data_IF_213054881860
#
_entry.id   IF_213054881860
#
_cell.length_a   1.000
_cell.length_b   1.000
_cell.length_c   1.000
_cell.angle_alpha   90.00
_cell.angle_beta   90.00
_cell.angle_gamma   90.00
#
_symmetry.space_group_name_H-M   'P 1'
#
loop_
_entity.id
_entity.type
_entity.pdbx_description
1 polymer ?
#
# COMPACT_ATOMS: atom_id res chain seq x y z
N UNK A 1 -26.70 -50.06 -5.70
CA UNK A 1 -25.59 -49.47 -6.13
C UNK A 1 -25.24 -47.95 -5.77
N UNK A 2 -25.07 -46.84 -5.20
CA UNK A 2 -25.05 -45.76 -4.77
C UNK A 2 -24.07 -45.26 -5.30
N UNK A 3 -23.75 -44.15 -6.80
CA UNK A 3 -23.13 -43.64 -7.45
C UNK A 3 -22.67 -42.57 -6.13
N UNK A 4 -21.98 -42.57 -5.60
CA UNK A 4 -21.69 -40.87 -4.85
C UNK A 4 -20.96 -40.38 -6.08
N UNK A 5 -21.45 -39.21 -6.87
CA UNK A 5 -20.78 -38.22 -7.43
C UNK A 5 -20.09 -37.43 -6.83
N UNK A 6 -18.86 -37.15 -6.59
CA UNK A 6 -18.12 -36.59 -6.08
C UNK A 6 -18.23 -34.85 -6.50
N UNK A 7 -18.40 -34.47 -4.87
CA UNK A 7 -19.00 -32.78 -5.21
C UNK A 7 -18.08 -32.09 -5.98
N UNK A 8 -17.76 -31.71 -6.92
CA UNK A 8 -17.01 -30.92 -7.80
C UNK A 8 -16.97 -29.53 -6.70
N UNK A 9 -15.20 -29.02 -6.23
CA UNK A 9 -15.01 -28.53 -5.42
C UNK A 9 -14.67 -27.24 -6.34
N UNK A 10 -16.09 -26.01 -6.31
CA UNK A 10 -16.45 -25.01 -6.66
C UNK A 10 -14.48 -24.19 -6.95
N UNK A 11 -14.24 -23.98 -8.22
CA UNK A 11 -12.83 -23.44 -8.79
C UNK A 11 -12.76 -21.68 -8.10
N UNK A 12 -11.83 -21.50 -7.39
CA UNK A 12 -11.68 -20.17 -6.74
C UNK A 12 -12.13 -19.07 -7.73
N UNK A 13 -12.31 -19.50 -8.96
CA UNK A 13 -12.56 -18.18 -9.92
C UNK A 13 -14.17 -18.23 -9.90
N UNK A 14 -14.82 -19.34 -9.20
CA UNK A 14 -16.56 -19.36 -9.20
C UNK A 14 -16.69 -18.91 -7.85
N UNK A 15 -16.04 -18.33 -7.25
CA UNK A 15 -16.68 -17.41 -5.74
C UNK A 15 -17.46 -16.32 -6.29
N UNK A 16 -18.50 -15.88 -5.20
CA UNK A 16 -19.17 -14.98 -5.49
C UNK A 16 -18.27 -14.04 -5.36
N UNK A 17 -17.36 -13.35 -4.40
CA UNK A 17 -16.64 -12.53 -4.07
C UNK A 17 -15.63 -11.99 -5.16
N UNK A 18 -15.15 -13.01 -6.18
CA UNK A 18 -13.89 -12.74 -7.19
C UNK A 18 -14.34 -10.88 -7.61
N UNK A 19 -15.73 -10.61 -8.31
CA UNK A 19 -15.17 -9.58 -9.10
C UNK A 19 -15.24 -8.55 -8.02
N UNK A 20 -15.70 -8.37 -6.97
CA UNK A 20 -15.43 -7.52 -6.07
C UNK A 20 -13.99 -7.10 -5.53
N UNK A 21 -13.01 -8.58 -5.17
CA UNK A 21 -11.46 -8.49 -5.17
C UNK A 21 -11.00 -7.99 -6.49
N UNK A 22 -11.01 -8.42 -7.33
CA UNK A 22 -10.36 -8.06 -8.74
C UNK A 22 -10.53 -6.92 -8.87
N UNK A 23 -11.68 -6.02 -8.82
CA UNK A 23 -12.37 -4.66 -9.11
C UNK A 23 -11.22 -4.00 -8.03
N UNK A 24 -11.22 -4.39 -6.67
CA UNK A 24 -10.65 -3.13 -5.91
C UNK A 24 -9.48 -3.41 -5.98
N UNK A 25 -8.72 -4.79 -6.61
CA UNK A 25 -7.33 -4.35 -6.14
C UNK A 25 -6.87 -3.72 -7.89
N UNK A 26 -7.59 -3.85 -8.93
CA UNK A 26 -7.72 -2.75 -10.49
C UNK A 26 -7.87 -1.35 -9.84
N UNK A 27 -8.84 -1.03 -9.36
CA UNK A 27 -8.88 0.44 -8.85
C UNK A 27 -7.90 1.06 -7.91
N UNK A 28 -7.45 -0.13 -6.89
CA UNK A 28 -5.72 0.72 -6.29
C UNK A 28 -4.57 0.76 -7.39
N UNK A 29 -4.45 0.28 -8.47
CA UNK A 29 -3.42 0.29 -9.70
C UNK A 29 -4.15 1.70 -10.70
N UNK A 30 -5.33 1.44 -10.85
CA UNK A 30 -5.64 2.48 -11.43
C UNK A 30 -5.64 3.77 -10.53
N UNK A 31 -5.77 4.15 -9.53
CA UNK A 31 -5.52 5.52 -8.83
C UNK A 31 -4.21 5.46 -8.31
N UNK A 32 -3.30 4.79 -8.43
CA UNK A 32 -1.99 4.95 -8.85
C UNK A 32 -1.63 5.61 -10.03
N UNK A 33 -1.97 5.54 -11.47
CA UNK A 33 -1.38 5.19 -12.46
C UNK A 33 -2.09 6.96 -12.53
N UNK A 34 -3.60 7.42 -12.11
CA UNK A 34 -3.74 8.86 -11.35
C UNK A 34 -3.54 9.57 -10.59
N UNK A 35 -2.24 9.29 -9.84
CA UNK A 35 -2.01 9.80 -8.66
C UNK A 35 -3.00 10.31 -7.87
N UNK A 36 -3.78 9.11 -7.75
CA UNK A 36 -5.08 9.60 -6.43
C UNK A 36 -4.42 9.44 -5.23
N UNK A 37 -3.49 10.19 -4.77
CA UNK A 37 -3.39 9.53 -3.66
C UNK A 37 -3.90 9.06 -2.21
N UNK A 38 -5.36 9.94 -1.96
CA UNK A 38 -6.61 10.14 -1.57
C UNK A 38 -6.52 8.78 -1.25
N UNK A 39 -7.55 8.14 -2.75
CA UNK A 39 -7.45 7.13 -3.29
C UNK A 39 -6.64 5.41 -2.85
N UNK A 40 -5.39 5.98 -2.93
CA UNK A 40 -4.41 4.88 -3.01
C UNK A 40 -4.77 4.25 -1.99
N UNK A 41 -5.05 5.39 -0.75
CA UNK A 41 -4.55 5.07 0.90
C UNK A 41 -6.16 4.48 1.30
N UNK A 42 -7.03 4.77 0.97
CA UNK A 42 -8.12 4.55 1.37
C UNK A 42 -8.74 2.82 0.40
N UNK A 43 -7.63 2.85 -0.64
CA UNK A 43 -7.87 0.99 -0.89
C UNK A 43 -7.00 -0.21 -0.25
N UNK A 44 -6.15 0.50 0.82
CA UNK A 44 -4.97 -0.25 1.78
C UNK A 44 -5.82 -0.71 2.66
N UNK A 45 -4.96 -2.08 3.14
CA UNK A 45 -5.50 -2.70 4.46
C UNK A 45 -4.99 -1.71 5.78
N UNK A 46 -5.64 -1.92 6.77
CA UNK A 46 -5.52 -1.16 8.35
C UNK A 46 -4.10 -1.51 8.53
N UNK A 47 -3.67 -2.60 8.19
CA UNK A 47 -2.05 -2.60 8.55
C UNK A 47 -0.86 -1.96 7.66
N UNK A 48 -1.73 -2.14 6.81
CA UNK A 48 -0.94 -1.25 5.41
C UNK A 48 -0.58 -0.18 5.67
N UNK A 49 -1.72 0.66 6.23
CA UNK A 49 -1.69 2.15 6.08
C UNK A 49 -0.89 2.95 7.59
N UNK A 50 -0.87 1.52 8.78
CA UNK A 50 -0.46 1.87 9.72
C UNK A 50 0.91 2.02 9.36
N UNK A 51 1.87 1.01 8.72
CA UNK A 51 2.89 0.58 8.39
C UNK A 51 3.33 1.78 7.69
N UNK A 52 2.54 2.06 6.83
CA UNK A 52 3.08 3.50 6.16
C UNK A 52 3.43 4.62 6.75
N UNK A 53 2.25 4.96 7.43
CA UNK A 53 1.99 6.04 8.63
C UNK A 53 3.22 6.10 9.34
N UNK A 54 4.07 4.88 10.30
CA UNK A 54 4.58 4.55 11.03
C UNK A 54 6.04 5.20 10.68
N UNK A 55 6.31 4.11 9.64
CA UNK A 55 7.74 4.29 8.85
C UNK A 55 7.70 5.79 8.38
N UNK A 56 7.20 6.56 7.84
CA UNK A 56 7.05 7.88 7.04
C UNK A 56 7.31 8.67 7.99
N UNK A 57 6.42 8.49 9.53
CA UNK A 57 6.51 9.38 10.66
C UNK A 57 8.06 9.15 11.58
N UNK A 58 8.77 7.81 11.15
CA UNK A 58 10.09 7.85 11.73
C UNK A 58 11.11 8.09 10.79
N UNK A 59 10.74 7.94 9.70
CA UNK A 59 11.68 8.70 8.62
C UNK A 59 12.11 10.68 8.85
N UNK A 60 10.88 10.93 8.58
CA UNK A 60 10.49 12.53 9.17
C UNK A 60 10.99 12.53 10.20
N UNK A 61 11.08 12.06 11.68
CA UNK A 61 11.91 12.56 12.66
C UNK A 61 13.52 12.25 12.18
N UNK A 62 13.92 11.56 11.94
CA UNK A 62 15.37 10.71 11.51
C UNK A 62 16.16 12.35 10.62
N UNK A 63 14.98 12.70 9.77
CA UNK A 63 15.81 13.74 8.62
C UNK A 63 15.71 14.71 9.65
N UNK A 64 15.00 15.49 10.66
CA UNK A 64 15.04 16.37 11.27
C UNK A 64 16.20 16.49 12.42
N UNK A 65 16.20 15.34 12.64
CA UNK A 65 17.20 14.98 13.77
C UNK A 65 18.82 14.84 12.85
N UNK A 66 19.17 14.86 11.71
CA UNK A 66 20.02 15.21 11.19
C UNK A 66 20.04 16.86 10.76
N UNK A 67 18.99 17.82 10.44
CA UNK A 67 19.78 19.16 10.45
C UNK A 67 19.87 19.75 11.79
N UNK A 68 19.84 19.25 12.63
CA UNK A 68 19.75 19.90 13.91
C UNK A 68 21.70 19.46 14.94
N UNK A 69 22.21 18.70 14.04
CA UNK A 69 23.61 18.23 14.49
C UNK A 69 24.26 19.73 14.34
N UNK A 70 24.45 20.20 15.79
CA UNK A 70 25.52 21.98 16.10
C UNK A 70 26.68 21.35 15.28
N UNK A 71 27.21 21.22 14.41
CA UNK A 71 28.76 21.64 14.00
C UNK A 71 29.62 22.61 13.93
N UNK A 72 29.46 23.45 15.04
CA UNK A 72 30.35 24.68 14.76
C UNK A 72 30.74 25.04 16.50
N UNK A 73 31.64 25.66 16.90
CA UNK A 73 31.85 26.42 18.55
C UNK A 73 30.66 27.09 18.70
N UNK A 74 30.32 27.18 19.75
CA UNK A 74 29.30 28.27 20.46
C UNK A 74 29.66 29.62 20.18
N UNK A 75 28.99 30.53 19.05
CA UNK A 75 28.99 31.68 18.98
C UNK A 75 27.68 32.67 19.70
N UNK A 76 28.42 33.16 20.44
CA UNK A 76 27.62 33.55 21.60
C UNK A 76 26.65 34.96 21.40
N UNK A 77 26.57 34.88 20.19
CA UNK A 77 25.38 36.06 19.57
C UNK A 77 24.59 35.78 18.34
N UNK A 78 24.60 34.56 18.00
CA UNK A 78 23.38 34.13 17.26
C UNK A 78 22.01 33.99 17.54
N UNK A 79 21.24 34.76 17.34
CA UNK A 79 19.66 35.27 17.24
C UNK A 79 19.18 33.73 17.46
N UNK A 80 18.12 33.06 18.39
CA UNK A 80 17.56 32.11 18.39
C UNK A 80 17.06 31.73 17.26
N UNK A 81 17.10 31.17 16.52
CA UNK A 81 16.61 30.87 15.19
C UNK A 81 15.70 29.90 15.63
N UNK A 82 13.99 30.80 15.82
CA UNK A 82 13.00 29.61 16.21
C UNK A 82 13.38 28.52 15.47
N UNK A 83 13.00 26.91 15.78
CA UNK A 83 12.51 25.70 15.34
C UNK A 83 11.42 26.06 14.40
N UNK A 84 11.54 26.04 13.11
CA UNK A 84 10.35 26.70 12.30
C UNK A 84 9.63 25.18 12.10
N UNK A 85 8.40 24.64 13.70
CA UNK A 85 7.98 23.15 13.29
C UNK A 85 8.48 21.92 13.68
N UNK A 86 8.01 21.96 14.61
CA UNK A 86 8.51 20.16 15.24
C UNK A 86 8.19 19.29 13.80
N UNK A 87 8.94 17.75 13.66
CA UNK A 87 8.27 17.54 13.18
C UNK A 87 6.75 16.82 13.11
N UNK A 88 6.20 16.17 12.11
CA UNK A 88 4.58 16.09 11.98
C UNK A 88 4.25 14.26 13.03
N UNK A 89 3.81 14.69 13.98
CA UNK A 89 3.86 13.33 14.38
C UNK A 89 2.76 12.16 13.73
N UNK A 90 2.75 10.78 14.50
CA UNK A 90 1.47 10.07 13.99
C UNK A 90 0.51 10.39 13.14
N UNK A 91 -0.44 11.44 13.89
CA UNK A 91 -1.76 11.58 13.46
C UNK A 91 -1.42 12.88 12.62
N UNK A 92 -0.66 13.56 12.45
CA UNK A 92 -0.61 14.47 11.51
C UNK A 92 0.06 13.70 9.88
N UNK A 93 0.65 12.89 9.91
CA UNK A 93 0.93 12.14 8.85
C UNK A 93 -0.04 11.33 8.53
N UNK A 94 -0.78 10.96 9.03
CA UNK A 94 -2.19 10.04 9.04
C UNK A 94 -3.23 10.93 8.17
N UNK A 95 -3.60 12.10 8.89
CA UNK A 95 -4.68 12.70 7.98
C UNK A 95 -3.87 13.17 7.10
N UNK A 96 -2.50 13.61 6.44
CA UNK A 96 -1.58 14.10 5.25
C UNK A 96 -2.04 13.21 3.89
N UNK A 97 -2.05 11.92 4.70
CA UNK A 97 -2.31 10.45 3.64
C UNK A 97 -3.69 10.67 3.57
N UNK A 98 -4.52 10.87 4.42
CA UNK A 98 -6.22 10.93 3.86
C UNK A 98 -6.62 11.76 2.97
N UNK A 99 -5.71 12.92 3.00
CA UNK A 99 -5.96 14.53 2.34
C UNK A 99 -5.61 14.13 0.82
N UNK A 100 -4.31 13.51 0.82
CA UNK A 100 -3.24 13.57 0.14
C UNK A 100 -2.18 14.41 -0.51
N UNK A 101 -2.26 14.83 1.06
CA UNK A 101 -0.89 16.29 1.05
C UNK A 101 0.32 15.94 0.87
N UNK A 102 1.03 17.02 0.81
CA UNK A 102 2.69 16.97 0.29
C UNK A 102 3.47 15.65 0.92
N UNK A 103 3.38 15.20 2.01
CA UNK A 103 4.02 14.06 2.74
C UNK A 103 3.41 12.59 2.05
N UNK A 104 2.31 12.59 2.07
CA UNK A 104 1.41 11.71 1.26
C UNK A 104 2.52 11.88 -0.49
N UNK A 105 2.00 12.77 -1.01
CA UNK A 105 2.78 12.54 -2.61
C UNK A 105 4.00 12.69 -2.77
N UNK A 106 4.79 13.02 -1.79
CA UNK A 106 6.21 12.89 -1.69
C UNK A 106 6.33 10.78 -1.15
N UNK A 107 5.90 10.70 -0.65
CA UNK A 107 5.54 9.10 -0.75
C UNK A 107 5.87 8.41 -2.03
N UNK A 108 4.39 8.54 -2.13
CA UNK A 108 3.68 8.09 -3.36
C UNK A 108 4.52 8.18 -4.87
N UNK A 109 4.99 9.20 -5.11
CA UNK A 109 5.77 9.91 -6.26
C UNK A 109 7.51 8.55 -6.15
N UNK A 110 7.42 8.68 -4.75
CA UNK A 110 8.94 8.09 -4.99
C UNK A 110 8.55 6.53 -4.52
N UNK A 111 7.26 5.61 -4.02
CA UNK A 111 6.92 4.23 -4.59
C UNK A 111 6.67 4.11 -6.01
N UNK A 112 6.33 5.23 -6.86
CA UNK A 112 5.78 4.40 -8.18
C UNK A 112 6.90 5.11 -9.02
N UNK A 113 7.95 5.50 -8.55
CA UNK A 113 9.93 5.54 -9.68
C UNK A 113 10.04 4.30 -9.31
N UNK A 114 9.73 3.15 -8.62
CA UNK A 114 9.99 1.38 -8.55
C UNK A 114 9.05 0.87 -9.04
N UNK A 115 7.30 1.37 -9.14
CA UNK A 115 6.31 0.05 -9.00
C UNK A 115 5.61 1.11 -10.51
N UNK A 116 5.50 0.39 -11.28
CA UNK A 116 4.48 0.82 -12.53
C UNK A 116 3.55 0.48 -12.82
N UNK A 117 2.29 0.60 -11.96
CA UNK A 117 1.01 0.91 -12.21
C UNK A 117 0.53 0.19 -13.91
N UNK A 118 1.07 0.71 -14.47
CA UNK A 118 0.95 0.25 -16.36
C UNK A 118 0.97 -1.20 -16.48
N UNK A 119 2.32 -1.59 -15.81
CA UNK A 119 2.86 -3.02 -16.39
C UNK A 119 2.12 -3.91 -15.35
N UNK A 120 1.24 -3.61 -14.24
CA UNK A 120 0.16 -4.18 -13.56
C UNK A 120 -1.15 -4.66 -13.90
N UNK A 121 -1.22 -3.77 -14.60
CA UNK A 121 -2.91 -3.11 -15.42
C UNK A 121 -2.90 -3.90 -16.81
N UNK A 122 -1.51 -3.30 -17.85
CA UNK A 122 -2.04 -3.75 -19.66
C UNK A 122 -1.23 -4.69 -19.32
N UNK A 123 0.01 -5.06 -18.78
CA UNK A 123 0.93 -6.47 -19.25
C UNK A 123 1.42 -7.32 -18.06
N UNK A 124 0.16 -7.38 -17.32
CA UNK A 124 0.25 -8.85 -16.47
C UNK A 124 -1.31 -9.41 -16.40
N UNK A 125 -1.19 -10.40 -16.64
CA UNK A 125 -2.45 -11.82 -16.61
C UNK A 125 -2.23 -12.04 -14.86
N UNK A 126 -3.66 -11.41 -15.07
CA UNK A 126 -4.19 -11.91 -13.64
C UNK A 126 -5.34 -13.09 -13.44
N UNK A 127 -5.25 -13.63 -12.39
CA UNK A 127 -5.80 -15.47 -11.94
C UNK A 127 -5.99 -14.65 -10.45
N UNK A 128 -7.42 -15.79 -9.93
CA UNK A 128 -7.45 -15.69 -8.84
C UNK A 128 -6.51 -17.06 -7.73
N UNK A 129 -6.02 -17.05 -6.87
CA UNK A 129 -5.08 -17.77 -6.18
C UNK A 129 -5.93 -18.41 -5.26
N UNK A 130 -6.29 -17.44 -4.48
CA UNK A 130 -7.10 -18.24 -3.28
C UNK A 130 -8.34 -16.91 -2.79
N UNK A 131 -9.23 -17.81 -2.53
CA UNK A 131 -10.58 -16.93 -1.81
C UNK A 131 -10.79 -17.46 -0.42
N UNK A 132 -10.73 -17.09 0.34
CA UNK A 132 -11.60 -17.01 2.05
C UNK A 132 -12.45 -16.42 2.16
N UNK A 133 -12.98 -16.30 3.50
CA UNK A 133 -13.88 -15.32 4.18
C UNK A 133 -13.29 -14.23 4.15
N UNK A 134 -11.53 -13.87 4.56
CA UNK A 134 -11.59 -12.55 4.84
C UNK A 134 -10.46 -12.21 4.46
N UNK A 135 -9.20 -13.27 3.05
CA UNK A 135 -8.82 -13.00 2.60
C UNK A 135 -8.89 -13.84 1.18
N UNK A 136 -8.00 -13.45 0.76
CA UNK A 136 -7.76 -13.86 -0.72
C UNK A 136 -6.64 -13.03 -1.86
N UNK A 137 -6.19 -14.12 -2.70
CA UNK A 137 -5.03 -13.78 -3.74
C UNK A 137 -5.14 -13.67 -4.77
N UNK A 138 -4.60 -12.69 -5.45
CA UNK A 138 -4.66 -12.55 -6.54
C UNK A 138 -2.93 -12.96 -7.59
N UNK A 139 -2.58 -13.79 -8.08
CA UNK A 139 -1.66 -14.11 -8.99
C UNK A 139 -1.48 -13.45 -10.11
N UNK A 140 -0.68 -12.21 -10.27
CA UNK A 140 -0.09 -11.12 -11.38
C UNK A 140 1.05 -11.85 -11.93
N UNK A 141 1.05 -12.43 -12.83
CA UNK A 141 2.10 -12.76 -13.91
C UNK A 141 2.66 -11.75 -14.72
N UNK A 142 3.52 -11.11 -14.32
CA UNK A 142 4.42 -10.15 -15.82
C UNK A 142 4.54 -10.57 -16.98
N UNK A 143 4.41 -10.05 -17.87
CA UNK A 143 5.09 -10.82 -19.02
C UNK A 143 6.63 -10.48 -19.40
N UNK A 144 7.19 -11.73 -19.44
CA UNK A 144 8.55 -12.30 -19.24
C UNK A 144 8.62 -12.32 -18.09
N UNK A 145 7.92 -12.88 -17.08
CA UNK A 145 8.16 -13.08 -15.79
C UNK A 145 7.56 -14.68 -15.69
N UNK A 146 8.94 -15.30 -15.06
CA UNK A 146 8.70 -17.25 -14.89
C UNK A 146 7.76 -17.25 -13.55
N UNK A 147 7.94 -16.31 -12.68
CA UNK A 147 6.41 -16.40 -11.45
C UNK A 147 5.71 -14.95 -11.44
N UNK A 148 4.19 -15.66 -11.22
CA UNK A 148 3.29 -14.46 -10.44
C UNK A 148 3.88 -13.72 -9.46
N UNK A 149 3.75 -12.89 -8.92
CA UNK A 149 3.56 -12.05 -7.51
C UNK A 149 2.34 -12.22 -7.13
N UNK A 150 1.92 -12.66 -5.68
CA UNK A 150 0.97 -12.58 -5.22
C UNK A 150 0.22 -11.22 -4.85
N UNK A 151 -0.76 -10.79 -5.07
CA UNK A 151 -1.03 -9.78 -4.13
C UNK A 151 -2.45 -10.40 -3.36
N UNK A 152 -1.86 -10.22 -1.87
CA UNK A 152 -2.77 -10.05 -0.82
C UNK A 152 -4.07 -9.06 -0.76
N UNK A 153 -4.99 -10.06 -0.54
CA UNK A 153 -6.46 -8.99 -0.42
C UNK A 153 -6.76 -9.26 0.95
N UNK A 154 -7.24 -8.04 1.79
CA UNK A 154 -7.80 -8.36 2.86
C UNK A 154 -9.55 -8.18 2.82
N UNK A 155 -10.36 -8.32 4.14
CA UNK A 155 -12.06 -8.61 3.74
C UNK A 155 -11.70 -7.66 5.30
N UNK A 156 -12.00 -6.00 4.94
CA UNK A 156 -12.06 -5.16 6.11
C UNK A 156 -13.19 -4.42 6.18
N UNK A 157 -14.27 -4.16 7.57
CA UNK A 157 -15.47 -3.24 7.34
C UNK A 157 -16.36 -3.75 6.44
N UNK A 158 -16.19 -4.91 5.75
CA UNK A 158 -17.43 -5.57 4.54
C UNK A 158 -17.14 -4.80 3.27
N UNK A 159 -15.54 -4.60 3.15
CA UNK A 159 -15.44 -4.28 1.66
C UNK A 159 -13.28 -5.58 1.40
N UNK A 160 -13.54 -5.18 0.39
CA UNK A 160 -11.95 -5.66 -0.13
C UNK A 160 -11.34 -4.38 0.21
N UNK A 161 -9.86 -4.85 0.79
CA UNK A 161 -8.50 -3.75 0.90
C UNK A 161 -7.55 -4.90 0.54
N UNK A 162 -6.39 -3.91 -0.10
CA UNK A 162 -4.85 -4.53 -0.94
C UNK A 162 -4.16 -4.82 0.72
N UNK A 163 -3.99 -5.62 0.65
CA UNK A 163 -2.74 -5.52 1.50
C UNK A 163 -1.27 -5.40 1.12
N UNK A 164 -0.83 -4.13 1.03
CA UNK A 164 0.28 -3.37 0.26
C UNK A 164 1.38 -4.02 0.71
N UNK A 165 1.66 -3.77 1.96
CA UNK A 165 2.76 -4.16 3.32
C UNK A 165 2.49 -5.86 3.21
N UNK A 166 1.55 -6.55 3.48
CA UNK A 166 1.57 -7.88 3.33
C UNK A 166 1.98 -8.34 2.09
N UNK A 167 1.93 -7.92 1.31
CA UNK A 167 2.29 -8.08 -0.16
C UNK A 167 3.81 -7.90 -0.41
N UNK A 168 4.45 -6.64 -0.01
CA UNK A 168 5.54 -6.39 -0.74
C UNK A 168 6.51 -6.23 0.34
N UNK A 169 6.23 -6.23 2.06
CA UNK A 169 6.86 -6.23 3.23
C UNK A 169 7.13 -7.68 3.90
N UNK A 170 6.33 -8.73 3.76
CA UNK A 170 6.28 -9.66 4.19
C UNK A 170 7.74 -10.53 4.03
N UNK A 171 8.62 -10.66 4.94
CA UNK A 171 9.76 -11.41 4.94
C UNK A 171 9.32 -12.92 5.59
#
# INVERSE_FOLDING_TARGET
MFHSSPASAASPEDHPAVPAILDRAESLFQSMKNRDYPAIFAALSAKSRETIVAETTTALLAAAGKQSSPGGPPSVDAPTVPVKNPPPGPEAVDSDFISGGPIARDYWDAFLRRFDPDAALEHSRWEIGSVGRDRAEILLTYRGADHPATLKMLREDGGWKVGLVETFWSR
#
